data_IF_396034121505
#
_entry.id   IF_396034121505
#
_cell.length_a   1.000
_cell.length_b   1.000
_cell.length_c   1.000
_cell.angle_alpha   90.00
_cell.angle_beta   90.00
_cell.angle_gamma   90.00
#
_symmetry.space_group_name_H-M   'P 1'
#
loop_
_entity.id
_entity.type
_entity.pdbx_description
1 polymer ?
#
# COMPACT_ATOMS: atom_id res chain seq x y z
N UNK A 1 25.11 67.55 -28.28
CA UNK A 1 24.72 66.36 -29.30
C UNK A 1 25.31 64.81 -28.71
N UNK A 2 24.07 64.72 -28.40
CA UNK A 2 24.07 62.62 -27.61
C UNK A 2 23.37 62.17 -28.39
N UNK A 3 24.11 61.32 -29.08
CA UNK A 3 23.21 59.50 -29.68
C UNK A 3 23.23 58.47 -28.98
N UNK A 4 22.11 58.72 -28.13
CA UNK A 4 21.75 57.14 -27.28
C UNK A 4 20.58 56.78 -28.13
N UNK A 5 20.65 56.05 -29.17
CA UNK A 5 19.12 55.82 -29.98
C UNK A 5 19.37 54.20 -29.55
N UNK A 6 18.42 54.03 -28.16
CA UNK A 6 18.60 52.86 -27.58
C UNK A 6 17.89 51.92 -28.01
N UNK A 7 18.22 51.30 -29.15
CA UNK A 7 17.46 50.11 -30.14
C UNK A 7 16.79 48.99 -29.40
N UNK A 8 15.62 49.27 -28.77
CA UNK A 8 14.88 48.50 -28.16
C UNK A 8 14.21 47.27 -29.32
N UNK A 9 15.10 46.91 -30.05
CA UNK A 9 14.80 45.38 -30.66
C UNK A 9 13.76 44.67 -30.20
N UNK A 10 12.77 44.87 -30.66
CA UNK A 10 11.21 44.30 -30.17
C UNK A 10 11.02 42.63 -30.93
N UNK A 11 11.91 42.01 -30.14
CA UNK A 11 11.34 40.16 -31.16
C UNK A 11 10.25 39.90 -31.89
N UNK A 12 10.87 39.62 -32.87
CA UNK A 12 9.50 39.98 -34.04
C UNK A 12 9.04 38.44 -33.54
N UNK A 13 7.48 38.97 -33.50
CA UNK A 13 5.98 38.33 -32.95
C UNK A 13 6.55 36.88 -33.35
N UNK A 14 7.21 35.96 -34.70
CA UNK A 14 6.82 34.83 -34.88
C UNK A 14 8.33 34.00 -34.08
N UNK A 15 9.15 34.81 -33.70
CA UNK A 15 10.33 34.32 -32.98
C UNK A 15 10.23 34.01 -31.39
N UNK A 16 9.16 35.43 -30.67
CA UNK A 16 8.88 35.40 -29.65
C UNK A 16 7.96 34.71 -29.51
N UNK A 17 6.94 33.60 -30.22
CA UNK A 17 6.43 32.36 -29.90
C UNK A 17 6.69 30.73 -30.39
N UNK A 18 8.17 31.33 -31.06
CA UNK A 18 9.16 30.06 -31.13
C UNK A 18 10.26 29.84 -29.83
N UNK A 19 10.25 30.68 -29.41
CA UNK A 19 11.19 30.62 -28.31
C UNK A 19 9.99 30.20 -26.81
N UNK A 20 8.80 30.62 -26.78
CA UNK A 20 7.90 30.27 -25.82
C UNK A 20 7.71 29.24 -26.54
N UNK A 21 6.85 28.00 -27.15
CA UNK A 21 6.69 26.68 -27.50
C UNK A 21 8.07 26.07 -27.02
N UNK A 22 9.62 26.32 -27.27
CA UNK A 22 10.66 25.54 -26.96
C UNK A 22 10.65 26.16 -25.67
N UNK A 23 10.99 26.72 -24.75
CA UNK A 23 10.45 26.84 -23.43
C UNK A 23 9.35 26.00 -22.55
N UNK A 24 8.07 25.69 -23.21
CA UNK A 24 7.15 25.02 -22.48
C UNK A 24 7.59 23.67 -22.87
N UNK A 25 7.96 23.14 -24.02
CA UNK A 25 8.51 22.11 -24.28
C UNK A 25 9.75 21.89 -23.27
N UNK A 26 10.52 22.59 -23.26
CA UNK A 26 11.83 22.26 -21.93
C UNK A 26 10.95 21.69 -20.91
N UNK A 27 9.88 22.81 -20.03
CA UNK A 27 9.37 22.38 -18.89
C UNK A 27 8.58 21.15 -18.90
N UNK A 28 7.80 20.95 -19.98
CA UNK A 28 7.66 19.77 -19.79
C UNK A 28 8.23 18.71 -20.01
N UNK A 29 9.20 18.63 -20.48
CA UNK A 29 10.11 17.88 -20.31
C UNK A 29 11.04 17.37 -18.92
N UNK A 30 11.08 18.55 -18.63
CA UNK A 30 11.46 18.48 -17.27
C UNK A 30 10.68 17.71 -16.30
N UNK A 31 9.48 18.27 -15.92
CA UNK A 31 8.81 17.97 -15.24
C UNK A 31 8.36 16.23 -15.45
N UNK A 32 7.86 16.03 -16.61
CA UNK A 32 8.12 14.44 -17.04
C UNK A 32 9.32 13.48 -16.44
N UNK A 33 10.32 13.85 -16.19
CA UNK A 33 11.43 13.26 -15.92
C UNK A 33 11.60 13.56 -14.32
N UNK A 34 11.09 14.41 -13.97
CA UNK A 34 10.93 14.75 -12.36
C UNK A 34 10.11 13.40 -11.82
N UNK A 35 9.08 13.54 -12.24
CA UNK A 35 7.99 12.40 -12.10
C UNK A 35 7.95 10.79 -12.54
N UNK A 36 8.91 10.84 -13.52
CA UNK A 36 9.09 9.37 -13.26
C UNK A 36 10.82 8.77 -12.30
N UNK A 37 11.12 9.88 -12.00
CA UNK A 37 12.04 10.04 -10.91
C UNK A 37 11.47 9.57 -9.75
N UNK A 38 10.48 10.26 -9.50
CA UNK A 38 9.34 10.21 -8.62
C UNK A 38 8.80 8.78 -8.27
N UNK A 39 8.28 8.11 -9.42
CA UNK A 39 7.69 7.07 -9.35
C UNK A 39 8.65 6.18 -8.90
N UNK A 40 9.97 6.10 -9.71
CA UNK A 40 10.89 5.30 -9.29
C UNK A 40 11.39 5.02 -7.58
N UNK A 41 11.13 5.89 -7.03
CA UNK A 41 11.85 6.42 -6.12
C UNK A 41 10.45 5.42 -5.32
N UNK A 42 8.86 5.31 -5.37
CA UNK A 42 7.91 4.96 -4.64
C UNK A 42 8.00 3.14 -5.28
N UNK A 43 8.50 2.98 -6.32
CA UNK A 43 9.03 1.84 -6.58
C UNK A 43 10.01 0.90 -5.70
N UNK A 44 10.95 1.53 -5.53
CA UNK A 44 12.06 1.26 -5.02
C UNK A 44 11.58 0.93 -3.35
N UNK A 45 10.31 1.47 -2.60
CA UNK A 45 9.96 2.04 -1.05
C UNK A 45 8.93 0.96 -1.11
N UNK A 46 8.46 0.57 -2.24
CA UNK A 46 7.33 -1.11 -2.34
C UNK A 46 8.66 -2.19 -1.98
N UNK A 47 9.49 -2.22 -2.39
CA UNK A 47 10.61 -3.38 -2.36
C UNK A 47 11.65 -3.19 -1.18
N UNK A 48 11.53 -2.72 -0.57
CA UNK A 48 12.16 -2.51 1.14
C UNK A 48 10.93 -2.82 2.21
N UNK A 49 9.89 -2.45 1.62
CA UNK A 49 8.74 -2.94 2.62
C UNK A 49 8.22 -4.37 2.26
N UNK A 50 8.13 -4.63 0.93
CA UNK A 50 8.11 -6.21 0.73
C UNK A 50 8.29 -7.14 1.18
N UNK A 51 10.48 -6.64 1.06
CA UNK A 51 11.38 -7.63 1.53
C UNK A 51 11.25 -7.78 2.77
N UNK A 52 10.90 -6.87 4.05
CA UNK A 52 10.28 -6.47 5.47
C UNK A 52 9.54 -7.82 5.65
N UNK A 53 8.40 -7.64 4.86
CA UNK A 53 7.22 -8.77 5.08
C UNK A 53 7.74 -10.70 4.71
N UNK A 54 8.10 -10.06 3.39
CA UNK A 54 9.12 -11.76 3.06
C UNK A 54 9.92 -12.26 4.09
N UNK A 55 11.24 -11.39 4.76
CA UNK A 55 11.42 -11.78 5.70
C UNK A 55 11.06 -11.93 7.04
N UNK A 56 9.67 -11.79 7.36
CA UNK A 56 8.53 -11.98 8.75
C UNK A 56 8.29 -12.81 8.06
N UNK A 57 7.64 -13.75 6.99
CA UNK A 57 7.32 -14.79 6.45
C UNK A 57 8.18 -15.58 6.85
N UNK A 58 9.63 -15.39 6.20
CA UNK A 58 10.52 -17.03 6.84
C UNK A 58 10.44 -17.20 8.06
N UNK A 59 10.33 -15.57 8.62
CA UNK A 59 10.98 -16.14 10.24
C UNK A 59 9.51 -16.90 11.29
N UNK A 60 8.31 -16.17 10.84
CA UNK A 60 7.68 -17.34 11.37
C UNK A 60 7.21 -18.45 11.05
N UNK A 61 7.91 -18.88 9.74
CA UNK A 61 7.45 -20.59 8.99
C UNK A 61 8.59 -20.91 10.46
N UNK A 62 10.02 -20.62 10.20
CA UNK A 62 10.58 -21.24 11.08
C UNK A 62 10.62 -21.51 12.41
N UNK A 63 10.37 -20.39 12.98
CA UNK A 63 9.96 -20.04 14.72
C UNK A 63 9.24 -20.50 15.03
N UNK A 64 7.70 -20.71 14.50
CA UNK A 64 6.65 -20.80 14.73
C UNK A 64 5.68 -21.61 14.03
N UNK A 65 6.21 -22.63 12.95
CA UNK A 65 6.45 -23.61 12.41
C UNK A 65 4.90 -23.53 11.51
N UNK A 66 4.26 -22.18 11.57
CA UNK A 66 2.81 -21.10 10.45
C UNK A 66 3.76 -20.50 9.79
N UNK A 67 2.50 -20.24 8.63
CA UNK A 67 3.08 -19.18 7.77
C UNK A 67 1.76 -18.28 7.93
N UNK A 68 1.62 -16.88 9.03
CA UNK A 68 1.32 -16.32 9.05
C UNK A 68 0.47 -15.36 7.38
N UNK A 69 1.29 -15.39 6.50
CA UNK A 69 0.58 -14.46 5.07
C UNK A 69 0.01 -15.88 3.97
N UNK A 70 -0.66 -15.65 3.17
CA UNK A 70 -1.29 -15.78 2.05
C UNK A 70 -0.58 -15.84 0.78
N UNK A 71 -0.51 -14.20 1.43
CA UNK A 71 -0.05 -13.69 -0.41
C UNK A 71 0.30 -11.97 -0.29
N UNK A 72 1.15 -11.44 -0.96
CA UNK A 72 1.67 -10.16 -0.90
C UNK A 72 1.30 -9.91 -2.27
N UNK A 73 0.82 -8.79 -2.40
CA UNK A 73 0.39 -7.89 -3.62
C UNK A 73 1.27 -6.34 -3.42
N UNK A 74 2.05 -5.66 -4.87
CA UNK A 74 1.97 -5.00 -4.45
C UNK A 74 1.50 -3.33 -5.93
N UNK A 75 1.56 -2.49 -5.23
CA UNK A 75 0.32 -1.49 -5.92
C UNK A 75 1.59 -0.01 -6.07
N UNK A 76 1.70 0.12 -7.43
CA UNK A 76 2.58 1.38 -7.67
C UNK A 76 1.08 2.48 -8.82
N UNK A 77 0.69 3.39 -7.33
CA UNK A 77 -0.44 4.08 -8.48
C UNK A 77 -0.45 4.95 -9.56
N UNK A 78 -1.36 4.11 -10.73
CA UNK A 78 -1.46 4.63 -11.96
C UNK A 78 -1.28 6.79 -12.39
N UNK A 79 -1.31 6.89 -13.13
CA UNK A 79 -1.15 7.95 -12.96
C UNK A 79 -1.99 8.83 -13.33
N UNK A 80 -3.36 8.72 -14.08
CA UNK A 80 -4.60 8.58 -14.64
C UNK A 80 -5.62 8.53 -13.06
N UNK A 81 -5.09 7.90 -12.16
CA UNK A 81 -5.82 7.54 -10.46
C UNK A 81 -5.48 8.62 -9.43
N UNK A 82 -3.77 9.20 -9.71
CA UNK A 82 -3.19 10.00 -8.73
C UNK A 82 -3.84 11.63 -9.39
N UNK A 83 -4.05 11.57 -10.35
CA UNK A 83 -4.40 13.22 -11.32
C UNK A 83 -6.16 13.56 -10.76
N UNK A 84 -6.52 11.57 -11.22
CA UNK A 84 -8.41 12.07 -10.49
C UNK A 84 -8.40 12.38 -8.82
N UNK A 85 -7.50 11.68 -8.06
CA UNK A 85 -7.58 11.67 -7.06
C UNK A 85 -7.18 13.21 -6.27
N UNK A 86 -6.24 13.99 -7.02
CA UNK A 86 -5.87 15.48 -6.49
C UNK A 86 -7.15 16.30 -7.14
N UNK A 87 -7.47 16.23 -8.25
CA UNK A 87 -8.49 16.71 -8.50
C UNK A 87 -10.17 16.84 -7.72
N UNK A 88 -10.44 15.09 -7.39
CA UNK A 88 -11.41 15.04 -6.12
C UNK A 88 -11.12 16.03 -4.89
N UNK A 89 -9.65 15.85 -4.57
CA UNK A 89 -9.44 16.71 -3.13
C UNK A 89 -8.96 18.23 -3.32
N UNK A 90 -9.17 18.85 -4.69
CA UNK A 90 -8.74 20.28 -5.05
C UNK A 90 -7.22 20.93 -4.52
N UNK A 91 -6.57 19.54 -5.06
CA UNK A 91 -5.01 19.81 -4.51
C UNK A 91 -4.67 20.27 -6.19
N UNK A 92 -3.57 21.31 -6.09
CA UNK A 92 -2.89 21.97 -7.34
C UNK A 92 -1.89 21.10 -7.45
N UNK A 93 -2.06 20.32 -8.89
CA UNK A 93 -0.51 19.60 -9.18
C UNK A 93 0.84 20.36 -9.37
N UNK A 94 1.27 20.11 -8.36
CA UNK A 94 2.83 19.80 -8.44
C UNK A 94 3.72 18.69 -7.47
N UNK A 95 4.18 18.57 -7.99
CA UNK A 95 5.54 17.02 -7.72
C UNK A 95 5.55 17.29 -5.51
N UNK A 96 5.76 18.24 -5.22
CA UNK A 96 5.90 18.52 -3.69
C UNK A 96 4.19 18.61 -3.47
N UNK A 97 3.44 19.22 -3.90
CA UNK A 97 1.77 18.35 -3.46
C UNK A 97 1.49 17.19 -3.62
N UNK A 98 2.06 16.29 -4.67
CA UNK A 98 2.37 14.90 -4.78
C UNK A 98 2.70 14.16 -3.81
N UNK A 99 3.66 14.60 -3.70
CA UNK A 99 4.50 13.67 -2.18
C UNK A 99 3.81 14.31 -1.13
N UNK A 100 3.54 15.55 -0.50
CA UNK A 100 2.86 15.65 1.12
C UNK A 100 1.37 15.41 0.99
N UNK A 101 0.86 15.57 -0.08
CA UNK A 101 -0.61 14.78 0.40
C UNK A 101 -1.22 13.66 -0.13
N UNK A 102 -0.28 13.00 -1.19
CA UNK A 102 -0.76 11.06 -1.96
C UNK A 102 -0.14 10.64 -0.95
N UNK A 103 -0.57 10.04 0.15
CA UNK A 103 0.50 8.87 0.72
C UNK A 103 0.30 7.59 0.08
N UNK A 104 -0.79 6.97 -0.95
CA UNK A 104 -1.01 5.94 -1.39
C UNK A 104 -0.55 5.91 -2.73
N UNK A 105 0.78 6.62 -3.49
CA UNK A 105 1.63 5.87 -4.33
C UNK A 105 1.95 4.77 -4.42
N UNK A 106 2.47 4.30 -2.98
CA UNK A 106 3.09 3.36 -3.38
C UNK A 106 2.21 2.30 -2.38
N UNK A 107 1.60 1.45 -2.51
CA UNK A 107 0.63 0.34 -1.90
C UNK A 107 1.20 -1.26 -1.64
N UNK A 108 0.99 -1.28 -0.56
CA UNK A 108 1.46 -2.95 -0.33
C UNK A 108 0.05 -3.66 0.49
N UNK A 109 -0.44 -4.95 -0.56
CA UNK A 109 -1.31 -5.62 0.33
C UNK A 109 -0.99 -6.82 0.98
N UNK A 110 -1.25 -7.07 1.69
CA UNK A 110 -0.69 -8.43 2.58
C UNK A 110 -2.26 -9.49 2.81
N UNK A 111 -2.29 -10.42 2.58
CA UNK A 111 -3.26 -11.18 2.92
C UNK A 111 -2.87 -12.28 3.93
N UNK A 112 -3.87 -12.47 4.87
CA UNK A 112 -3.30 -13.27 5.97
C UNK A 112 -4.67 -14.22 6.27
N UNK A 113 -4.52 -15.74 6.72
CA UNK A 113 -5.40 -16.49 6.63
C UNK A 113 -6.33 -16.04 8.20
N UNK A 114 -5.80 -15.24 9.11
CA UNK A 114 -6.72 -14.68 10.27
C UNK A 114 -6.60 -13.56 10.87
N UNK A 115 -7.22 -13.16 11.64
CA UNK A 115 -7.95 -11.88 12.18
C UNK A 115 -6.32 -10.81 12.76
N UNK A 116 -5.92 -12.43 13.89
CA UNK A 116 -4.93 -12.35 14.90
C UNK A 116 -3.59 -11.92 14.13
N UNK A 117 -3.44 -12.48 12.80
CA UNK A 117 -1.95 -12.50 12.05
C UNK A 117 -2.16 -10.93 11.42
N UNK A 118 -3.10 -10.50 11.17
CA UNK A 118 -2.88 -9.17 10.64
C UNK A 118 -2.23 -8.26 11.67
N UNK A 119 -2.74 -8.20 13.29
CA UNK A 119 -2.05 -7.95 14.20
C UNK A 119 -0.71 -7.93 14.29
N UNK A 120 -0.17 -8.95 14.82
CA UNK A 120 0.63 -9.50 14.93
C UNK A 120 1.79 -8.98 13.89
N UNK A 121 1.73 -9.15 12.28
CA UNK A 121 2.44 -8.66 11.23
C UNK A 121 2.57 -7.22 11.62
N UNK A 122 1.47 -6.40 11.51
CA UNK A 122 1.89 -4.95 11.76
C UNK A 122 2.47 -4.49 12.96
N UNK A 123 2.48 -5.02 14.14
CA UNK A 123 3.26 -4.80 15.22
C UNK A 123 4.62 -5.28 14.93
N UNK A 124 4.95 -6.56 14.37
CA UNK A 124 6.11 -6.74 13.70
C UNK A 124 7.09 -5.78 12.64
N UNK A 125 6.00 -5.43 12.12
CA UNK A 125 6.45 -4.31 11.36
C UNK A 125 7.15 -3.04 11.55
N UNK A 126 6.35 -2.52 12.46
CA UNK A 126 6.29 -0.85 12.81
C UNK A 126 7.07 -1.28 14.33
N UNK A 127 7.36 -1.86 14.67
CA UNK A 127 8.31 -2.46 16.04
C UNK A 127 10.06 -2.84 15.30
N UNK A 128 10.06 -2.47 13.84
CA UNK A 128 11.50 -2.00 13.02
C UNK A 128 11.83 -0.62 13.51
N UNK A 129 12.96 -0.80 13.78
CA UNK A 129 13.81 0.85 13.52
C UNK A 129 14.08 1.56 12.65
N UNK A 130 13.87 1.12 11.70
CA UNK A 130 13.82 1.81 10.28
C UNK A 130 12.42 1.99 10.05
N UNK A 131 11.26 1.49 10.48
CA UNK A 131 10.25 1.73 10.06
C UNK A 131 9.51 3.09 10.96
N UNK A 132 9.10 4.07 10.25
CA UNK A 132 8.03 5.41 11.31
C UNK A 132 6.71 4.88 10.62
N UNK A 133 5.72 4.39 11.84
CA UNK A 133 4.78 4.50 11.66
C UNK A 133 3.75 6.19 11.56
N UNK A 134 3.40 6.56 10.44
CA UNK A 134 2.89 7.82 10.23
C UNK A 134 1.28 7.88 10.69
N UNK A 135 0.24 6.86 10.07
CA UNK A 135 -0.97 6.68 10.09
C UNK A 135 -1.47 5.18 10.28
N UNK A 136 -2.08 5.28 11.57
CA UNK A 136 -2.93 3.83 11.20
C UNK A 136 -4.43 3.76 11.21
N UNK A 137 -5.30 3.15 10.61
CA UNK A 137 -6.84 3.48 10.43
C UNK A 137 -7.35 1.81 10.44
N UNK A 138 -7.91 1.73 11.47
CA UNK A 138 -8.19 0.15 11.70
C UNK A 138 -9.91 0.00 11.28
N UNK A 139 -9.92 -0.68 10.26
CA UNK A 139 -11.17 -0.68 9.52
C UNK A 139 -11.89 -2.21 10.10
N UNK A 140 -11.04 -2.98 10.70
CA UNK A 140 -11.79 -4.37 11.36
C UNK A 140 -12.13 -4.00 12.53
N UNK A 141 -12.08 -2.90 13.07
CA UNK A 141 -12.29 -2.38 14.87
C UNK A 141 -13.71 -1.64 14.62
N UNK A 142 -13.39 -0.63 13.31
CA UNK A 142 -14.80 0.66 12.49
C UNK A 142 -14.65 0.13 11.39
N UNK A 143 -15.45 -0.76 10.82
CA UNK A 143 -15.91 -0.58 9.62
C UNK A 143 -16.33 0.27 8.83
N UNK A 144 -15.77 0.81 7.70
CA UNK A 144 -16.34 1.92 6.51
C UNK A 144 -18.66 1.55 6.47
N UNK A 145 -18.86 2.47 6.16
CA UNK A 145 -20.44 2.42 6.25
C UNK A 145 -20.97 1.36 5.36
N UNK A 146 -20.15 0.84 4.21
CA UNK A 146 -20.32 -0.07 3.31
C UNK A 146 -20.30 -1.60 3.85
N UNK A 147 -19.27 -1.92 5.37
CA UNK A 147 -19.24 -2.87 5.69
C UNK A 147 -17.93 -3.34 5.52
N UNK A 148 -16.53 -2.30 4.71
CA UNK A 148 -15.45 -2.71 4.46
C UNK A 148 -14.62 -2.81 5.63
N UNK A 149 -13.93 -3.52 5.68
CA UNK A 149 -12.54 -4.15 6.91
C UNK A 149 -11.32 -4.26 6.31
N UNK A 150 -10.36 -3.43 6.87
CA UNK A 150 -8.85 -3.91 6.62
C UNK A 150 -8.07 -3.04 7.57
N UNK A 151 -6.96 -3.41 8.16
CA UNK A 151 -5.89 -2.67 8.43
C UNK A 151 -5.19 -2.32 7.66
N UNK A 152 -5.19 -0.58 7.37
CA UNK A 152 -4.24 0.28 7.03
C UNK A 152 -3.36 1.34 7.32
N UNK A 153 -2.38 1.02 7.45
CA UNK A 153 -1.27 1.84 8.16
C UNK A 153 -0.57 2.50 7.33
N UNK A 154 0.01 3.35 7.47
CA UNK A 154 1.07 4.82 6.68
C UNK A 154 2.54 4.36 6.96
N UNK A 155 3.33 3.90 6.57
CA UNK A 155 4.38 3.81 6.61
C UNK A 155 5.65 4.72 6.08
N UNK A 156 6.91 5.19 6.99
CA UNK A 156 7.57 5.50 6.26
C UNK A 156 9.55 4.92 6.33
N UNK A 157 9.68 4.33 5.49
CA UNK A 157 10.77 3.29 5.07
C UNK A 157 12.03 4.71 4.47
N UNK A 158 13.65 4.26 5.29
CA UNK A 158 14.24 4.64 4.24
C UNK A 158 14.61 3.60 3.21
N UNK A 159 15.08 4.62 1.74
CA UNK A 159 15.56 3.68 1.01
C UNK A 159 16.47 4.74 0.47
N UNK A 160 17.86 3.55 0.26
CA UNK A 160 19.04 4.05 -0.03
C UNK A 160 19.46 4.10 -1.47
N UNK A 161 19.64 5.04 -1.94
CA UNK A 161 19.83 5.47 -3.49
C UNK A 161 21.78 5.52 -3.71
N UNK A 162 21.63 5.61 -4.95
CA UNK A 162 23.48 5.44 -4.72
C UNK A 162 24.14 7.08 -4.80
N UNK A 163 23.04 7.93 -4.43
CA UNK A 163 24.05 9.30 -4.23
C UNK A 163 23.29 10.23 -3.18
N UNK A 164 21.82 9.62 -2.41
CA UNK A 164 20.93 9.80 -1.64
C UNK A 164 20.30 8.96 -0.87
N UNK A 165 19.63 9.33 0.80
CA UNK A 165 19.05 8.53 0.97
C UNK A 165 17.31 9.69 1.38
N UNK A 166 16.46 8.93 1.13
CA UNK A 166 14.60 9.17 1.14
C UNK A 166 14.51 8.63 2.52
N UNK A 167 13.55 9.37 3.00
CA UNK A 167 12.17 8.39 3.57
C UNK A 167 11.12 8.54 2.84
N UNK A 168 10.35 7.47 2.18
CA UNK A 168 9.56 7.24 1.21
C UNK A 168 8.32 6.70 2.36
N UNK A 169 7.13 7.67 2.18
CA UNK A 169 5.91 7.02 2.15
C UNK A 169 5.09 5.74 1.53
N UNK A 170 4.73 4.83 2.19
CA UNK A 170 4.11 3.65 1.80
C UNK A 170 3.02 3.05 2.75
N UNK A 171 1.41 3.00 1.61
CA UNK A 171 0.24 2.53 2.32
C UNK A 171 0.62 0.64 2.81
N UNK A 172 0.46 0.38 3.67
CA UNK A 172 0.24 -1.31 3.61
C UNK A 172 -1.35 -1.30 4.31
N UNK A 173 -1.79 -2.06 3.53
CA UNK A 173 -2.87 -2.91 3.33
C UNK A 173 -3.21 -4.36 4.39
N UNK A 174 -3.47 -4.70 5.14
CA UNK A 174 -3.23 -5.94 5.91
C UNK A 174 -4.68 -6.61 5.89
N UNK A 175 -5.00 -7.59 5.60
CA UNK A 175 -6.41 -8.20 5.29
C UNK A 175 -6.20 -9.66 5.94
N UNK A 176 -7.63 -9.98 5.32
CA UNK A 176 -7.71 -11.84 5.86
C UNK A 176 -8.26 -11.98 4.63
N UNK A 177 -8.31 -13.66 3.76
CA UNK A 177 -8.96 -13.90 2.97
C UNK A 177 -9.79 -13.59 2.53
N UNK A 178 -10.79 -13.31 3.18
CA UNK A 178 -12.51 -13.09 3.54
C UNK A 178 -12.51 -11.98 3.26
N UNK A 179 -12.06 -10.94 3.63
CA UNK A 179 -11.99 -9.36 3.83
C UNK A 179 -11.71 -8.85 2.55
N UNK A 180 -10.46 -9.53 1.98
CA UNK A 180 -9.97 -9.19 -0.15
C UNK A 180 -10.92 -9.95 -0.48
N UNK A 181 -11.62 -10.93 -0.61
CA UNK A 181 -12.48 -11.73 -1.29
C UNK A 181 -13.68 -10.30 -1.39
N UNK A 182 -14.02 -10.35 -0.31
CA UNK A 182 -15.22 -9.05 -0.32
C UNK A 182 -15.04 -7.42 -1.09
N UNK A 183 -13.81 -7.32 -0.75
CA UNK A 183 -13.22 -6.18 -0.74
C UNK A 183 -12.76 -6.21 -2.74
N UNK A 184 -12.58 -6.97 -3.25
CA UNK A 184 -12.23 -6.84 -4.49
C UNK A 184 -13.79 -7.10 -5.39
N UNK A 185 -14.34 -8.19 -4.78
CA UNK A 185 -15.75 -7.89 -5.57
C UNK A 185 -16.39 -6.62 -5.31
N UNK A 186 -16.93 -6.27 -4.24
CA UNK A 186 -17.22 -4.91 -4.24
C UNK A 186 -16.62 -3.23 -5.05
N UNK A 187 -15.03 -3.31 -5.30
CA UNK A 187 -14.37 -2.69 -5.93
C UNK A 187 -14.94 -2.91 -7.38
N UNK A 188 -15.03 -4.02 -8.10
CA UNK A 188 -15.89 -4.94 -9.61
C UNK A 188 -17.29 -3.87 -9.50
N UNK A 189 -18.02 -4.18 -9.10
CA UNK A 189 -19.68 -3.82 -9.13
C UNK A 189 -19.45 -2.43 -9.03
N UNK A 190 -18.58 -1.67 -8.45
CA UNK A 190 -18.63 -0.09 -8.24
C UNK A 190 -18.06 0.43 -9.40
N UNK A 191 -17.00 0.22 -10.20
CA UNK A 191 -16.79 0.51 -11.31
C UNK A 191 -17.10 0.97 -12.39
N UNK A 192 -18.05 0.66 -12.87
CA UNK A 192 -19.00 0.45 -14.17
C UNK A 192 -20.15 1.41 -14.13
N UNK A 193 -21.27 1.62 -12.98
CA UNK A 193 -22.72 1.77 -12.87
C UNK A 193 -22.68 3.20 -12.26
N UNK A 194 -24.03 4.13 -12.65
CA UNK A 194 -24.67 5.31 -11.77
C UNK A 194 -25.55 3.93 -11.59
N UNK A 195 -25.77 3.15 -10.40
CA UNK A 195 -26.55 2.12 -10.32
C UNK A 195 -28.33 2.81 -9.20
N UNK A 196 -29.09 2.37 -9.96
CA UNK A 196 -30.50 2.74 -9.38
C UNK A 196 -30.44 1.99 -8.05
N UNK A 197 -31.64 2.75 -6.94
CA UNK A 197 -31.05 2.30 -5.63
C UNK A 197 -29.90 2.44 -4.97
N UNK A 198 -28.63 2.92 -4.83
CA UNK A 198 -27.55 2.79 -4.10
C UNK A 198 -27.54 2.73 -2.62
N UNK A 199 -28.57 3.05 -2.02
CA UNK A 199 -28.45 2.77 -0.22
C UNK A 199 -29.01 1.37 -0.36
N UNK A 200 -30.28 0.50 -1.20
CA UNK A 200 -30.33 -0.87 -0.69
C UNK A 200 -28.75 -1.61 -0.96
N UNK A 201 -28.43 -1.18 -2.03
CA UNK A 201 -26.61 -2.30 -2.38
C UNK A 201 -26.01 -1.89 -1.50
N UNK A 202 -25.30 -0.96 -0.87
CA UNK A 202 -24.52 -0.75 0.01
C UNK A 202 -25.00 -1.41 1.16
N UNK A 203 -26.49 -1.48 1.55
CA UNK A 203 -26.96 -2.47 2.90
C UNK A 203 -26.85 -3.72 2.63
N UNK A 204 -27.11 -4.21 1.31
CA UNK A 204 -26.69 -5.46 1.42
C UNK A 204 -25.22 -6.31 0.90
N UNK A 205 -24.65 -4.79 1.06
CA UNK A 205 -22.80 -5.51 1.19
C UNK A 205 -22.15 -5.24 2.58
N UNK A 206 -22.98 -4.16 3.29
CA UNK A 206 -22.77 -4.38 4.50
C UNK A 206 -23.08 -5.80 5.10
N UNK A 207 -24.41 -6.57 4.74
CA UNK A 207 -25.06 -8.03 5.66
C UNK A 207 -24.02 -8.50 5.05
N UNK A 208 -23.68 -8.75 3.65
CA UNK A 208 -22.36 -9.98 3.31
C UNK A 208 -20.91 -9.57 4.10
N UNK A 209 -20.73 -8.34 4.49
CA UNK A 209 -19.67 -8.36 5.02
C UNK A 209 -19.58 -8.82 6.52
N UNK A 210 -21.06 -8.00 7.26
CA UNK A 210 -21.32 -9.11 8.45
C UNK A 210 -21.33 -10.64 8.54
N UNK A 211 -21.82 -11.38 7.53
CA UNK A 211 -21.57 -12.90 7.68
C UNK A 211 -20.23 -12.86 7.39
N UNK A 212 -19.56 -12.61 6.40
CA UNK A 212 -17.95 -12.81 6.15
C UNK A 212 -17.28 -12.57 7.20
N UNK A 213 -17.57 -11.88 8.28
CA UNK A 213 -16.62 -11.35 9.35
C UNK A 213 -16.97 -12.62 10.61
N UNK A 214 -18.10 -12.71 10.54
CA UNK A 214 -18.63 -14.05 11.61
C UNK A 214 -17.79 -15.27 11.08
N UNK A 215 -17.84 -15.90 9.61
CA UNK A 215 -16.82 -16.81 9.69
C UNK A 215 -15.64 -16.53 9.20
N UNK A 216 -14.67 -15.14 9.16
CA UNK A 216 -13.85 -15.48 9.57
C UNK A 216 -13.45 -15.22 10.78
N UNK A 217 -13.76 -15.08 12.06
CA UNK A 217 -14.18 -15.47 13.35
C UNK A 217 -13.94 -16.79 13.75
N UNK A 218 -15.73 -17.65 13.59
CA UNK A 218 -15.24 -19.00 13.29
C UNK A 218 -14.14 -19.56 13.12
N UNK A 219 -13.69 -19.35 12.08
CA UNK A 219 -12.29 -19.99 11.47
C UNK A 219 -11.26 -20.07 12.05
N UNK A 220 -10.97 -18.59 12.76
CA UNK A 220 -10.01 -18.35 13.76
C UNK A 220 -10.21 -19.18 15.28
N UNK A 221 -11.63 -19.43 15.46
CA UNK A 221 -11.90 -20.17 16.84
C UNK A 221 -11.30 -21.39 16.72
N UNK A 222 -12.18 -22.33 15.29
CA UNK A 222 -11.78 -23.80 15.44
C UNK A 222 -10.07 -23.78 15.18
N UNK A 223 -9.45 -22.62 14.53
CA UNK A 223 -7.87 -22.73 14.93
C UNK A 223 -7.28 -23.41 16.18
N UNK A 224 -7.72 -21.76 16.87
CA UNK A 224 -7.50 -21.83 18.41
C UNK A 224 -7.77 -23.57 19.26
N UNK A 225 -9.31 -24.14 19.08
CA UNK A 225 -9.19 -25.33 19.88
C UNK A 225 -8.16 -26.36 18.84
N UNK A 226 -8.02 -26.57 17.68
CA UNK A 226 -7.01 -27.61 17.12
C UNK A 226 -5.54 -27.45 17.97
N UNK A 227 -5.09 -26.15 17.91
CA UNK A 227 -3.81 -25.53 18.93
C UNK A 227 -4.18 -26.43 19.97
N UNK A 228 -5.17 -25.97 20.72
CA UNK A 228 -5.33 -26.48 22.33
C UNK A 228 -5.59 -27.77 22.62
N UNK A 229 -6.00 -28.77 21.84
CA UNK A 229 -6.43 -29.35 22.28
C UNK A 229 -5.32 -31.36 21.65
N UNK A 230 -3.90 -30.59 21.01
CA UNK A 230 -2.78 -31.41 20.89
C UNK A 230 -2.25 -31.59 22.30
N UNK A 231 -2.57 -32.61 22.63
CA UNK A 231 -2.08 -33.50 24.10
C UNK A 231 -0.54 -33.31 24.26
N UNK A 232 -0.06 -32.94 25.36
CA UNK A 232 1.27 -32.72 26.24
C UNK A 232 2.34 -33.58 25.24
N UNK A 233 2.93 -32.77 24.30
CA UNK A 233 4.13 -33.37 23.31
C UNK A 233 5.07 -34.78 24.02
N UNK A 234 4.92 -35.12 23.68
CA UNK A 234 6.09 -36.29 24.09
C UNK A 234 6.95 -36.20 23.92
N UNK A 235 8.44 -36.97 24.85
CA UNK A 235 9.75 -36.13 24.75
C UNK A 235 10.08 -36.71 23.11
N UNK A 236 9.64 -37.62 22.47
CA UNK A 236 9.48 -38.26 20.69
C UNK A 236 8.95 -37.08 20.05
N UNK A 237 7.63 -36.77 20.46
CA UNK A 237 7.09 -35.61 19.45
C UNK A 237 8.10 -34.27 19.57
N UNK A 238 8.32 -33.77 20.60
CA UNK A 238 9.33 -32.90 20.87
C UNK A 238 10.56 -32.60 20.02
N UNK A 239 11.21 -34.40 20.29
CA UNK A 239 12.72 -34.71 19.22
C UNK A 239 12.18 -33.60 17.75
N UNK A 240 11.29 -34.92 17.32
CA UNK A 240 10.42 -34.52 15.94
C UNK A 240 10.43 -33.50 15.12
N UNK A 241 9.40 -32.63 16.13
CA UNK A 241 9.45 -31.54 15.92
C UNK A 241 10.85 -30.48 15.76
N UNK A 242 11.66 -30.33 16.36
CA UNK A 242 13.01 -30.23 16.56
C UNK A 242 13.86 -30.60 15.21
N UNK A 243 13.41 -31.56 14.60
CA UNK A 243 14.14 -32.45 13.43
C UNK A 243 13.20 -31.68 12.20
N UNK A 244 12.32 -32.13 12.47
CA UNK A 244 10.99 -31.17 11.55
C UNK A 244 11.45 -29.55 11.11
N UNK A 245 11.93 -28.86 11.89
CA UNK A 245 12.61 -27.36 11.69
C UNK A 245 13.66 -27.52 10.99
N UNK A 246 14.80 -28.30 11.14
CA UNK A 246 16.23 -28.21 11.13
C UNK A 246 15.83 -28.73 9.12
N UNK A 247 14.92 -28.80 8.47
CA UNK A 247 14.66 -29.73 7.41
C UNK A 247 13.55 -28.49 6.64
N UNK A 248 13.04 -28.07 7.56
CA UNK A 248 12.10 -26.58 6.63
C UNK A 248 12.88 -26.00 5.87
N UNK A 249 12.45 -25.65 4.56
CA UNK A 249 13.05 -25.06 3.77
C UNK A 249 13.46 -23.65 3.89
N UNK A 250 13.79 -22.97 3.91
CA UNK A 250 14.80 -21.35 4.63
C UNK A 250 14.42 -20.43 3.41
N UNK A 251 14.41 -21.02 1.74
CA UNK A 251 14.20 -20.60 1.11
C UNK A 251 13.30 -21.61 -0.09
#
# INVERSE_FOLDING_TARGET
MDERDERNQLMPLGEAKALAATEFARQLLETAVEYKELRMMYACAIKEVQTKFEVLETEFKVRYQRNPISSIQTRLKSSSSIIEKMIRKGIPFSMENLEAQIHDLAGIRVICYYVDDIYALADALTSQDDITLVEKKDYIKHPKPNGYRSLHLIVSVPVFFSRQKRQIKVEVQIRTIAMDFWASLEHQMKYKREIPDQQHIVAQLKSCAEDIARVDMEMMNIRRRLEESVDEPTEDDILIARLKKLDTPIL
#
